data_IF_112267523407
#
_entry.id   IF_112267523407
#
_cell.length_a   1.000
_cell.length_b   1.000
_cell.length_c   1.000
_cell.angle_alpha   90.00
_cell.angle_beta   90.00
_cell.angle_gamma   90.00
#
_symmetry.space_group_name_H-M   'P 1'
#
loop_
_entity.id
_entity.type
_entity.pdbx_description
1 polymer ?
#
# COMPACT_ATOMS: atom_id res chain seq x y z
N UNK A 1 35.38 -62.20 -2.88
CA UNK A 1 35.35 -61.00 -3.56
C UNK A 1 34.11 -60.28 -3.16
N UNK A 2 34.55 -59.59 -2.22
CA UNK A 2 33.80 -58.45 -1.75
C UNK A 2 33.60 -57.30 -2.22
N UNK A 3 32.44 -56.97 -3.02
CA UNK A 3 32.07 -55.84 -3.40
C UNK A 3 32.16 -54.90 -2.47
N UNK A 4 32.81 -53.65 -2.31
CA UNK A 4 32.56 -52.16 -1.32
C UNK A 4 31.56 -52.07 -1.90
N UNK A 5 30.00 -51.89 -1.54
CA UNK A 5 29.20 -50.89 -2.00
C UNK A 5 29.18 -49.66 -1.67
N UNK A 6 30.10 -48.65 -2.57
CA UNK A 6 30.39 -47.29 -1.90
C UNK A 6 28.78 -46.35 -2.10
N UNK A 7 27.78 -47.00 -1.46
CA UNK A 7 26.68 -46.30 -1.16
C UNK A 7 26.90 -45.70 -0.08
N UNK A 8 27.63 -44.27 -0.30
CA UNK A 8 27.40 -43.00 1.02
C UNK A 8 26.36 -42.83 1.13
N UNK A 9 25.59 -43.15 2.34
CA UNK A 9 23.76 -43.11 3.05
C UNK A 9 24.17 -41.25 3.25
N UNK A 10 23.48 -40.56 2.31
CA UNK A 10 23.98 -39.16 2.55
C UNK A 10 22.48 -38.73 3.45
N UNK A 11 22.83 -38.38 5.02
CA UNK A 11 21.86 -38.43 5.75
C UNK A 11 20.93 -37.07 5.01
N UNK A 12 19.30 -37.61 4.51
CA UNK A 12 18.09 -36.74 4.54
C UNK A 12 17.66 -35.99 5.73
N UNK A 13 18.76 -34.84 6.03
CA UNK A 13 18.07 -33.66 7.04
C UNK A 13 19.44 -32.79 6.25
N UNK A 14 18.48 -31.77 5.75
CA UNK A 14 19.29 -30.79 5.04
C UNK A 14 19.19 -30.00 6.18
N UNK A 15 20.50 -29.97 6.40
CA UNK A 15 21.13 -28.90 7.76
C UNK A 15 20.48 -27.25 7.76
N UNK A 16 20.65 -26.72 6.12
CA UNK A 16 20.16 -25.63 5.79
C UNK A 16 18.56 -25.60 5.86
N UNK A 17 17.69 -25.80 6.92
CA UNK A 17 16.19 -25.08 7.06
C UNK A 17 16.11 -23.91 6.21
N UNK A 18 16.38 -23.84 5.33
CA UNK A 18 15.43 -23.10 4.46
C UNK A 18 14.22 -22.99 4.04
N UNK A 19 13.73 -22.87 5.40
CA UNK A 19 11.95 -22.73 4.81
C UNK A 19 11.96 -21.59 3.78
N UNK A 20 11.65 -22.68 2.28
CA UNK A 20 10.94 -21.35 1.19
C UNK A 20 9.52 -20.93 2.09
N UNK A 21 9.99 -19.61 2.24
CA UNK A 21 8.70 -18.53 3.06
C UNK A 21 7.59 -18.95 1.62
N UNK A 22 6.52 -19.46 1.99
CA UNK A 22 4.85 -19.63 1.08
C UNK A 22 5.06 -17.92 0.37
N UNK A 23 5.88 -18.20 -0.44
CA UNK A 23 6.04 -17.01 -1.34
C UNK A 23 4.33 -16.60 -1.77
N UNK A 24 3.82 -16.25 -1.78
CA UNK A 24 2.55 -16.06 -2.02
C UNK A 24 2.68 -15.34 -3.59
N UNK A 25 2.39 -16.18 -4.54
CA UNK A 25 2.70 -15.88 -5.80
C UNK A 25 1.78 -14.73 -6.51
N UNK A 26 1.38 -13.54 -6.15
CA UNK A 26 0.57 -12.73 -6.13
C UNK A 26 0.95 -11.80 -5.21
N UNK A 27 1.80 -11.19 -4.27
CA UNK A 27 2.00 -10.34 -3.31
C UNK A 27 1.65 -8.76 -4.71
N UNK A 28 0.95 -7.98 -4.15
CA UNK A 28 1.21 -6.68 -4.51
C UNK A 28 1.75 -5.52 -3.64
N UNK A 29 1.23 -6.03 -2.74
CA UNK A 29 1.25 -5.08 -1.40
C UNK A 29 2.57 -4.06 -1.27
N UNK A 30 3.96 -4.36 -2.34
CA UNK A 30 5.13 -4.03 -2.37
C UNK A 30 4.56 -2.83 -3.35
N UNK A 31 3.65 -2.55 -4.28
CA UNK A 31 2.85 -1.29 -4.99
C UNK A 31 2.00 -0.49 -4.14
N UNK A 32 1.22 -1.12 -3.14
CA UNK A 32 0.86 -0.33 -2.56
C UNK A 32 1.53 0.49 -1.70
N UNK A 33 2.85 0.00 -1.03
CA UNK A 33 3.46 0.67 -0.18
C UNK A 33 4.15 1.51 -0.85
N UNK A 34 4.51 1.50 -1.98
CA UNK A 34 4.75 2.52 -2.92
C UNK A 34 3.89 3.56 -2.85
N UNK A 35 2.90 3.52 -3.30
CA UNK A 35 1.59 4.65 -3.48
C UNK A 35 1.56 5.41 -2.39
N UNK A 36 1.32 4.38 -1.27
CA UNK A 36 1.62 5.53 0.15
C UNK A 36 2.46 6.39 -0.26
N UNK A 37 3.73 5.78 0.36
CA UNK A 37 4.73 6.53 0.16
C UNK A 37 4.59 7.85 -0.48
N UNK A 38 4.47 7.55 -2.14
CA UNK A 38 4.36 8.60 -2.59
C UNK A 38 2.80 9.46 -2.99
N UNK A 39 2.19 9.20 -1.67
CA UNK A 39 0.79 9.69 -1.47
C UNK A 39 1.59 10.41 -0.33
N UNK A 40 2.28 10.11 0.52
CA UNK A 40 2.87 10.51 1.56
C UNK A 40 3.69 12.28 1.40
N UNK A 41 4.59 12.10 0.07
CA UNK A 41 5.28 12.74 -0.42
C UNK A 41 4.76 14.38 -1.09
N UNK A 42 3.64 13.49 -1.56
CA UNK A 42 2.92 14.70 -2.71
C UNK A 42 2.20 15.28 -1.52
N UNK A 43 1.58 14.78 -0.54
CA UNK A 43 1.10 15.30 0.21
C UNK A 43 2.11 16.62 1.25
N UNK A 44 2.83 16.35 1.75
CA UNK A 44 3.91 16.83 2.44
C UNK A 44 4.50 18.46 1.32
N UNK A 45 4.55 17.94 0.11
CA UNK A 45 5.25 18.98 -0.61
C UNK A 45 3.89 19.71 -0.68
N UNK A 46 3.35 19.40 -0.97
CA UNK A 46 1.88 20.08 -1.32
C UNK A 46 1.24 20.98 0.06
N UNK A 47 1.28 20.54 1.29
CA UNK A 47 1.13 21.03 2.50
C UNK A 47 1.32 22.96 2.43
N UNK A 48 2.67 22.98 2.42
CA UNK A 48 3.15 24.26 2.99
C UNK A 48 2.58 25.44 1.66
N UNK A 49 1.92 24.95 0.07
CA UNK A 49 1.62 25.79 -0.95
C UNK A 49 -0.15 25.89 -0.46
N UNK A 50 -0.96 24.97 0.10
CA UNK A 50 -2.35 24.58 0.35
C UNK A 50 -2.87 24.91 1.59
N UNK A 51 -1.84 24.94 3.17
CA UNK A 51 -2.07 25.09 3.67
C UNK A 51 -3.58 25.98 4.37
N UNK A 52 -3.13 27.22 3.73
CA UNK A 52 -4.92 28.14 4.29
C UNK A 52 -6.13 27.69 3.56
N UNK A 53 -5.54 26.48 2.35
CA UNK A 53 -7.21 25.85 1.38
C UNK A 53 -7.38 24.47 2.49
N UNK A 54 -6.59 23.83 3.37
CA UNK A 54 -7.53 22.73 4.05
C UNK A 54 -8.00 22.78 5.10
N UNK A 55 -9.24 22.70 4.28
CA UNK A 55 -10.71 22.81 5.60
C UNK A 55 -10.26 22.50 7.05
N UNK A 56 -9.53 21.23 7.32
CA UNK A 56 -9.24 20.32 8.04
C UNK A 56 -8.62 21.09 9.05
N UNK A 57 -7.13 22.17 8.61
CA UNK A 57 -6.37 23.03 9.10
C UNK A 57 -5.02 21.97 9.11
N UNK A 58 -3.97 22.87 9.28
CA UNK A 58 -2.85 22.17 9.26
C UNK A 58 -2.50 20.71 9.78
N UNK A 59 -2.53 21.10 10.70
CA UNK A 59 -2.72 19.63 12.23
C UNK A 59 -3.11 18.63 11.37
N UNK A 60 -4.49 18.53 11.17
CA UNK A 60 -4.79 17.24 10.90
C UNK A 60 -4.44 16.81 9.58
N UNK A 61 -3.58 17.40 8.35
CA UNK A 61 -3.18 17.05 7.46
C UNK A 61 -1.83 16.60 7.59
N UNK A 62 -0.89 17.17 8.86
CA UNK A 62 0.08 16.42 9.35
C UNK A 62 -0.12 15.51 9.92
N UNK A 63 -1.14 14.78 10.57
CA UNK A 63 -1.50 14.18 11.27
C UNK A 63 -2.35 12.44 10.22
N UNK A 64 -3.18 13.33 9.13
CA UNK A 64 -2.88 12.33 7.92
C UNK A 64 -1.83 11.81 7.22
N UNK A 65 -0.96 12.41 6.82
CA UNK A 65 0.46 12.05 6.07
C UNK A 65 0.90 11.16 7.27
N UNK A 66 1.01 11.22 8.48
CA UNK A 66 1.95 10.44 9.34
C UNK A 66 0.98 9.47 9.28
N UNK A 67 0.03 9.28 9.56
CA UNK A 67 -1.30 7.86 9.38
C UNK A 67 -0.68 6.89 7.99
N UNK A 68 -0.67 7.45 6.91
CA UNK A 68 -0.44 6.87 5.44
C UNK A 68 1.38 6.88 5.56
N UNK A 69 2.14 7.79 6.40
CA UNK A 69 3.69 6.80 6.26
C UNK A 69 3.73 5.98 7.63
N UNK A 70 2.95 5.64 8.33
CA UNK A 70 3.05 4.50 9.30
C UNK A 70 2.45 3.30 8.24
N UNK A 71 1.31 3.58 8.10
CA UNK A 71 0.45 2.53 7.19
C UNK A 71 1.83 1.77 5.98
N UNK A 72 2.37 2.43 5.41
CA UNK A 72 3.31 2.61 4.17
C UNK A 72 4.25 1.76 4.48
N UNK A 73 5.12 1.62 6.01
CA UNK A 73 6.08 1.09 6.60
C UNK A 73 5.61 0.19 7.18
N UNK A 74 4.43 -0.19 7.68
CA UNK A 74 3.76 -1.25 8.25
C UNK A 74 3.30 -2.09 7.53
N UNK A 75 2.95 -1.72 5.72
CA UNK A 75 2.05 -3.21 4.61
C UNK A 75 3.44 -4.10 5.03
N UNK A 76 2.72 -5.32 5.33
CA UNK A 76 3.82 -6.65 5.33
C UNK A 76 2.73 -7.78 5.16
N UNK A 77 3.56 -8.93 4.07
CA UNK A 77 2.48 -9.56 3.32
C UNK A 77 2.06 -11.13 4.93
N UNK A 78 2.87 -10.57 6.26
CA UNK A 78 2.59 -11.47 7.38
C UNK A 78 1.33 -11.62 8.10
N UNK A 79 0.86 -10.39 7.93
CA UNK A 79 -0.49 -9.88 8.63
C UNK A 79 -1.64 -9.58 7.75
N UNK A 80 -2.92 -10.47 7.12
CA UNK A 80 -3.75 -9.86 6.81
C UNK A 80 -4.86 -8.64 7.60
N UNK A 81 -4.35 -8.55 8.73
CA UNK A 81 -5.51 -7.30 9.70
C UNK A 81 -5.09 -5.88 8.66
N UNK A 82 -3.50 -6.24 8.78
CA UNK A 82 -2.90 -4.77 8.35
C UNK A 82 -3.23 -4.72 7.06
N UNK A 83 -3.14 -5.66 6.16
CA UNK A 83 -3.83 -5.66 4.68
C UNK A 83 -5.19 -5.14 4.49
N UNK A 84 -5.92 -5.72 5.12
CA UNK A 84 -7.68 -5.00 5.53
C UNK A 84 -7.22 -3.75 6.20
N UNK A 85 -6.53 -2.75 6.53
CA UNK A 85 -6.26 -1.92 7.13
C UNK A 85 -5.70 -1.00 5.88
N UNK A 86 -4.94 -1.52 5.07
CA UNK A 86 -4.90 -0.63 3.83
C UNK A 86 -5.84 -0.83 2.71
N UNK A 87 -6.77 -1.44 2.80
CA UNK A 87 -7.60 -1.35 1.61
C UNK A 87 -8.57 -0.40 2.00
N UNK A 88 -8.97 -0.31 3.75
CA UNK A 88 -9.70 1.02 3.94
C UNK A 88 -8.79 2.18 3.82
N UNK A 89 -7.60 2.45 4.48
CA UNK A 89 -7.05 3.39 4.40
C UNK A 89 -7.27 3.91 2.86
N UNK A 90 -6.83 3.25 1.86
CA UNK A 90 -7.20 3.73 0.62
C UNK A 90 -8.42 4.16 -0.07
N UNK A 91 -9.40 3.41 0.34
CA UNK A 91 -11.50 3.73 0.46
C UNK A 91 -11.45 4.57 1.14
N UNK A 92 -11.12 5.37 1.64
CA UNK A 92 -11.33 6.54 2.78
C UNK A 92 -10.45 7.73 2.40
N UNK A 93 -9.17 7.80 1.52
CA UNK A 93 -8.22 8.42 0.96
C UNK A 93 -8.81 8.88 0.02
N UNK A 94 -9.25 7.87 -0.74
CA UNK A 94 -9.84 7.74 -2.19
C UNK A 94 -10.88 8.81 -2.09
N UNK A 95 -11.97 8.54 -1.01
CA UNK A 95 -13.58 9.47 -1.13
C UNK A 95 -13.16 10.31 -0.26
N UNK A 96 -12.56 11.01 -0.06
CA UNK A 96 -11.63 12.40 0.81
C UNK A 96 -11.43 13.04 -0.29
N UNK A 97 -10.25 12.85 -1.16
CA UNK A 97 -9.64 13.79 -1.92
C UNK A 97 -11.04 13.63 -3.17
N UNK A 98 -11.20 12.65 -3.34
CA UNK A 98 -12.14 12.63 -4.57
C UNK A 98 -13.76 14.25 -4.50
N UNK A 99 -13.80 13.81 -2.85
CA UNK A 99 -15.46 15.29 -2.59
C UNK A 99 -14.25 16.32 -2.44
N UNK A 100 -13.35 16.13 -2.24
CA UNK A 100 -12.53 17.65 -2.15
C UNK A 100 -12.40 18.22 -3.55
N UNK A 101 -11.97 17.57 -4.47
CA UNK A 101 -12.20 17.83 -5.84
C UNK A 101 -12.78 17.88 -6.78
N UNK A 102 -14.22 17.43 -6.71
CA UNK A 102 -15.56 17.51 -6.82
C UNK A 102 -15.83 19.03 -6.57
N UNK A 103 -15.74 19.32 -4.94
CA UNK A 103 -16.37 20.62 -4.76
C UNK A 103 -15.89 21.76 -4.80
N UNK A 104 -13.99 21.57 -5.11
CA UNK A 104 -13.64 22.90 -5.62
C UNK A 104 -13.86 23.02 -7.05
N UNK A 105 -14.48 21.56 -8.22
CA UNK A 105 -14.62 22.12 -9.98
C UNK A 105 -15.76 22.88 -9.45
N UNK A 106 -16.99 22.24 -8.92
CA UNK A 106 -18.54 23.34 -8.65
C UNK A 106 -18.46 24.34 -8.40
N UNK A 107 -17.34 24.85 -7.46
CA UNK A 107 -17.54 26.03 -7.07
C UNK A 107 -16.52 26.76 -7.36
N UNK A 108 -15.69 26.97 -7.69
CA UNK A 108 -14.95 28.04 -8.73
C UNK A 108 -15.01 27.76 -10.19
N UNK A 109 -15.59 26.52 -10.89
CA UNK A 109 -15.63 26.67 -12.03
C UNK A 109 -14.14 26.64 -12.97
N UNK A 110 -13.30 26.41 -12.54
CA UNK A 110 -12.01 27.01 -12.84
C UNK A 110 -11.12 25.52 -12.36
N UNK A 111 -10.18 24.99 -13.38
CA UNK A 111 -9.31 23.74 -12.79
C UNK A 111 -7.73 24.70 -12.53
N UNK A 112 -8.00 25.00 -10.81
CA UNK A 112 -7.15 25.27 -10.01
C UNK A 112 -6.06 24.23 -9.73
N UNK A 113 -4.88 25.08 -9.44
CA UNK A 113 -3.60 23.66 -8.81
C UNK A 113 -3.96 23.06 -8.01
N UNK A 114 -4.57 23.51 -6.79
CA UNK A 114 -5.27 22.35 -5.72
C UNK A 114 -6.47 21.24 -6.01
N UNK A 115 -6.99 21.71 -6.72
CA UNK A 115 -8.35 20.64 -7.67
C UNK A 115 -6.89 19.67 -8.04
N UNK A 116 -6.07 20.38 -9.18
CA UNK A 116 -5.64 18.70 -9.96
C UNK A 116 -4.74 18.10 -8.87
N UNK A 117 -4.31 18.94 -8.19
CA UNK A 117 -3.32 18.22 -6.63
C UNK A 117 -4.59 17.04 -5.95
N UNK A 118 -5.55 17.58 -5.64
CA UNK A 118 -6.20 16.69 -5.22
C UNK A 118 -7.28 15.04 -6.00
N UNK A 119 -7.34 15.90 -7.19
CA UNK A 119 -7.20 14.45 -8.60
C UNK A 119 -6.55 13.46 -8.23
N UNK A 120 -5.19 14.09 -8.63
CA UNK A 120 -4.02 13.47 -8.84
C UNK A 120 -3.64 12.28 -7.51
N UNK A 121 -4.01 13.13 -6.19
CA UNK A 121 -4.08 11.82 -4.66
C UNK A 121 -5.14 10.93 -5.00
N UNK A 122 -6.51 11.71 -5.23
CA UNK A 122 -7.14 10.36 -5.23
C UNK A 122 -7.31 9.62 -6.75
N UNK A 123 -6.62 9.44 -7.57
CA UNK A 123 -5.97 8.68 -8.42
C UNK A 123 -5.13 7.93 -7.66
N UNK A 124 -4.41 8.50 -7.39
CA UNK A 124 -3.29 7.42 -5.80
C UNK A 124 -3.91 6.40 -5.57
N UNK A 125 -4.75 6.94 -4.56
CA UNK A 125 -5.14 6.28 -3.33
C UNK A 125 -6.55 5.32 -4.38
N UNK A 126 -7.38 5.28 -5.20
CA UNK A 126 -7.85 4.29 -6.67
C UNK A 126 -7.08 3.17 -6.81
N UNK A 127 -5.41 3.90 -7.51
CA UNK A 127 -4.63 2.17 -7.66
C UNK A 127 -4.33 1.46 -6.01
N UNK A 128 -4.26 2.39 -5.07
CA UNK A 128 -3.70 1.57 -3.64
C UNK A 128 -5.12 1.03 -3.69
N UNK A 129 -6.34 1.33 -3.42
CA UNK A 129 -7.22 0.39 -3.50
C UNK A 129 -7.11 -0.48 -4.27
N UNK A 130 -7.22 -0.53 -5.27
CA UNK A 130 -7.18 -1.95 -6.42
C UNK A 130 -6.31 -3.01 -6.08
N UNK A 131 -5.11 -2.02 -6.04
CA UNK A 131 -3.67 -3.61 -5.33
C UNK A 131 -3.81 -3.70 -4.15
N UNK A 132 -4.85 -3.19 -3.17
CA UNK A 132 -5.13 -3.79 -2.08
C UNK A 132 -5.83 -4.66 -1.93
N UNK A 133 -7.15 -4.37 -2.54
CA UNK A 133 -7.86 -5.51 -3.29
C UNK A 133 -7.49 -7.25 -3.52
N UNK A 134 -6.65 -6.84 -4.79
CA UNK A 134 -5.95 -7.33 -5.70
C UNK A 134 -5.20 -8.16 -4.24
N UNK A 135 -4.33 -7.83 -3.36
CA UNK A 135 -3.73 -8.50 -2.37
C UNK A 135 -4.51 -9.54 -1.67
N UNK A 136 -5.29 -8.88 -1.03
CA UNK A 136 -6.28 -8.85 0.18
C UNK A 136 -7.21 -10.81 -0.61
N UNK A 137 -7.35 -10.10 -1.69
CA UNK A 137 -8.29 -11.37 -2.16
C UNK A 137 -7.62 -12.46 -2.38
N UNK A 138 -6.17 -12.77 -3.16
CA UNK A 138 -4.94 -13.49 -3.40
C UNK A 138 -4.51 -14.51 -1.49
N UNK A 139 -4.54 -13.74 -0.72
CA UNK A 139 -4.45 -14.14 0.48
C UNK A 139 -5.64 -15.19 1.04
N UNK A 140 -6.76 -14.41 0.68
CA UNK A 140 -8.14 -15.07 1.44
C UNK A 140 -8.17 -16.39 0.47
N UNK A 141 -8.04 -16.62 -0.46
CA UNK A 141 -8.33 -17.35 -1.48
C UNK A 141 -7.48 -18.78 -1.59
N UNK A 142 -6.16 -18.06 -0.71
CA UNK A 142 -4.88 -19.08 -0.40
C UNK A 142 -4.59 -20.09 -1.91
N UNK A 143 -4.43 -18.81 -2.78
CA UNK A 143 -3.55 -20.00 -4.28
C UNK A 143 -1.77 -20.03 -4.09
N UNK A 144 -1.93 -20.88 -3.36
CA UNK A 144 -0.50 -21.17 -3.31
C UNK A 144 0.01 -22.57 -4.67
N UNK A 145 0.80 -21.66 -5.56
CA UNK A 145 0.91 -22.62 -6.37
C UNK A 145 2.06 -24.03 -5.80
#
# INVERSE_FOLDING_TARGET
MEQFDDTVDVPRRSFLGFRKHPTVPHYHGHIVRRLFVLAGIIMLIGLPFFASLVKGGVLMAIAGILVIGLYAGLTTPKHTWIMWGDVVLSVIGSLIFEVIAIGLYTTESSIGMYFVFNQVLAIVFFFALYFSVKTFRAMVLRQTK
#
